data_IF_042032452284
#
_entry.id   IF_042032452284
#
_cell.length_a   1.000
_cell.length_b   1.000
_cell.length_c   1.000
_cell.angle_alpha   90.00
_cell.angle_beta   90.00
_cell.angle_gamma   90.00
#
_symmetry.space_group_name_H-M   'P 1'
#
loop_
_entity.id
_entity.type
_entity.pdbx_description
1 polymer ?
#
# COMPACT_ATOMS: atom_id res chain seq x y z
N UNK A 1 35.68 -17.46 17.54
CA UNK A 1 35.60 -15.91 17.88
C UNK A 1 35.93 -15.92 19.17
N UNK A 2 36.24 -14.52 19.42
CA UNK A 2 36.59 -13.93 20.88
C UNK A 2 36.81 -12.20 21.12
N UNK A 3 35.54 -11.89 22.24
CA UNK A 3 35.80 -10.67 22.77
C UNK A 3 36.82 -10.01 24.24
N UNK A 4 37.48 -9.45 23.60
CA UNK A 4 38.91 -9.39 24.89
C UNK A 4 38.19 -7.45 25.39
N UNK A 5 38.50 -7.88 26.88
CA UNK A 5 38.09 -6.03 27.70
C UNK A 5 39.61 -5.55 27.38
N UNK A 6 40.07 -4.51 26.58
CA UNK A 6 41.54 -3.99 26.39
C UNK A 6 41.20 -2.87 27.23
N UNK A 7 42.23 -2.42 27.91
CA UNK A 7 42.79 -1.04 28.86
C UNK A 7 43.56 -0.27 28.08
N UNK A 8 43.01 1.11 27.61
CA UNK A 8 44.35 2.28 27.18
C UNK A 8 44.52 2.90 27.67
N UNK A 9 45.48 3.17 28.30
CA UNK A 9 46.05 4.35 28.83
C UNK A 9 46.10 5.64 28.38
N UNK A 10 45.94 7.19 28.85
CA UNK A 10 45.80 8.15 28.11
C UNK A 10 46.75 8.85 28.15
N UNK A 11 47.06 10.24 28.19
CA UNK A 11 48.31 10.86 28.51
C UNK A 11 47.78 11.79 29.38
N UNK A 12 46.48 12.01 29.85
CA UNK A 12 45.80 12.81 31.13
C UNK A 12 45.81 11.98 32.26
N UNK A 13 46.31 10.36 32.44
CA UNK A 13 46.15 10.07 32.94
C UNK A 13 45.44 8.51 33.99
N UNK A 14 44.52 8.95 32.76
CA UNK A 14 42.73 8.63 33.07
C UNK A 14 43.22 6.73 31.77
N UNK A 15 41.95 5.54 32.45
CA UNK A 15 42.00 4.36 31.45
C UNK A 15 40.84 4.77 30.42
N UNK A 16 40.74 4.58 29.05
CA UNK A 16 39.47 4.23 28.33
C UNK A 16 39.37 2.52 28.33
N UNK A 17 38.14 1.75 28.48
CA UNK A 17 38.34 0.58 27.93
C UNK A 17 37.54 0.52 26.78
N UNK A 18 37.90 0.07 25.93
CA UNK A 18 37.44 -0.94 24.88
C UNK A 18 37.43 -2.40 24.23
N UNK A 19 36.57 -2.90 23.57
CA UNK A 19 36.77 -4.33 23.46
C UNK A 19 37.46 -4.38 22.19
N UNK A 20 38.27 -5.23 21.69
CA UNK A 20 39.08 -5.91 20.63
C UNK A 20 38.31 -7.24 20.47
N UNK A 21 37.53 -7.29 19.12
CA UNK A 21 36.45 -7.89 18.89
C UNK A 21 37.36 -8.81 17.22
N UNK A 22 37.31 -10.33 17.32
CA UNK A 22 38.02 -10.98 16.49
C UNK A 22 36.71 -12.08 16.25
N UNK A 23 36.21 -11.77 15.17
CA UNK A 23 35.31 -12.19 13.95
C UNK A 23 36.02 -12.52 12.99
N UNK A 24 35.74 -13.77 12.08
CA UNK A 24 36.21 -14.78 11.01
C UNK A 24 37.45 -13.58 10.13
N UNK A 25 38.17 -14.43 11.19
CA UNK A 25 39.49 -13.47 11.22
C UNK A 25 40.10 -12.28 10.61
N UNK A 26 38.81 -11.11 11.00
CA UNK A 26 39.60 -10.17 11.36
C UNK A 26 38.87 -9.58 12.78
N UNK A 27 40.03 -8.40 13.01
CA UNK A 27 39.87 -7.47 14.16
C UNK A 27 39.19 -6.48 14.10
N UNK A 28 38.59 -5.88 15.02
CA UNK A 28 37.85 -4.82 15.19
C UNK A 28 37.60 -3.90 16.46
N UNK A 29 37.65 -2.86 16.86
CA UNK A 29 37.92 -2.48 17.99
C UNK A 29 36.23 -1.63 18.60
N UNK A 30 36.09 -1.60 19.42
CA UNK A 30 35.27 -1.09 19.77
C UNK A 30 34.71 0.19 21.40
N UNK A 31 34.64 1.07 21.42
CA UNK A 31 35.11 2.18 22.57
C UNK A 31 34.00 1.98 23.28
N UNK A 32 34.37 1.98 24.60
CA UNK A 32 33.00 2.07 25.79
C UNK A 32 33.14 3.40 26.10
N UNK A 33 31.91 4.16 25.65
CA UNK A 33 32.40 5.81 26.11
C UNK A 33 32.00 5.89 27.38
N UNK A 34 30.98 5.18 28.05
CA UNK A 34 30.68 5.41 29.46
C UNK A 34 31.14 4.94 30.57
N UNK A 35 32.55 4.37 29.97
CA UNK A 35 33.25 3.18 31.11
C UNK A 35 34.65 3.68 31.09
N UNK A 36 35.29 4.68 30.81
CA UNK A 36 36.47 5.62 31.18
C UNK A 36 36.68 5.70 32.89
N UNK A 37 38.00 5.15 32.98
CA UNK A 37 38.31 5.13 34.32
C UNK A 37 39.04 6.41 34.74
N UNK A 38 38.75 7.04 35.94
CA UNK A 38 39.97 8.24 36.51
C UNK A 38 41.05 8.08 37.19
N UNK A 39 41.68 8.69 37.54
CA UNK A 39 42.84 8.46 37.88
C UNK A 39 42.67 8.31 39.59
N UNK A 40 42.71 7.41 40.26
CA UNK A 40 42.17 6.84 41.96
C UNK A 40 42.81 7.54 42.97
N UNK A 41 42.35 8.77 43.08
CA UNK A 41 42.75 9.59 44.26
C UNK A 41 42.41 9.39 45.54
N UNK A 42 41.04 9.18 45.70
CA UNK A 42 40.30 8.74 46.82
C UNK A 42 39.70 7.18 46.56
N UNK A 43 39.60 7.08 48.30
CA UNK A 43 38.59 5.75 48.36
C UNK A 43 36.86 5.70 47.39
N UNK A 44 36.67 7.04 47.02
CA UNK A 44 35.51 6.49 46.23
C UNK A 44 35.96 6.50 44.75
N UNK A 45 36.89 6.99 44.45
CA UNK A 45 37.48 6.81 42.81
C UNK A 45 37.72 5.30 42.65
N UNK A 46 37.97 4.84 43.38
CA UNK A 46 38.85 3.40 43.39
C UNK A 46 37.48 2.15 43.28
N UNK A 47 36.21 2.60 44.07
CA UNK A 47 35.02 2.09 44.60
C UNK A 47 34.48 2.09 42.81
N UNK A 48 34.17 3.58 42.46
CA UNK A 48 33.49 3.67 40.87
C UNK A 48 34.21 3.40 39.69
N UNK A 49 36.05 3.29 39.75
CA UNK A 49 36.36 2.43 38.88
C UNK A 49 35.95 1.11 38.56
N UNK A 50 35.86 0.09 39.99
CA UNK A 50 35.92 -1.27 40.26
C UNK A 50 34.12 -1.20 39.53
N UNK A 51 33.38 -0.55 39.66
CA UNK A 51 31.72 -0.40 39.36
C UNK A 51 31.50 -0.34 37.18
N UNK A 52 32.65 0.32 37.02
CA UNK A 52 32.43 0.85 35.92
C UNK A 52 33.53 -0.27 35.36
N UNK A 53 34.32 -1.21 35.66
CA UNK A 53 35.22 -2.32 35.82
C UNK A 53 34.18 -3.52 35.12
N UNK A 54 33.52 -3.78 36.20
CA UNK A 54 32.41 -4.90 36.15
C UNK A 54 31.47 -4.64 35.23
N UNK A 55 30.54 -3.34 34.92
CA UNK A 55 29.95 -3.23 34.11
C UNK A 55 30.57 -2.91 32.33
N UNK A 56 32.05 -3.29 32.34
CA UNK A 56 32.45 -3.27 31.03
C UNK A 56 32.67 -4.91 30.79
N UNK A 57 32.86 -5.61 32.15
CA UNK A 57 33.46 -7.02 31.78
C UNK A 57 31.94 -7.64 31.27
N UNK A 58 30.30 -7.01 31.81
CA UNK A 58 29.51 -7.59 31.76
C UNK A 58 29.09 -7.05 29.75
N UNK A 59 29.41 -5.95 29.40
CA UNK A 59 29.16 -5.65 28.18
C UNK A 59 29.78 -6.27 27.12
N UNK A 60 31.14 -6.33 27.74
CA UNK A 60 32.04 -7.90 26.97
C UNK A 60 31.56 -9.24 27.14
N UNK A 61 31.09 -9.64 28.12
CA UNK A 61 30.43 -10.74 27.76
C UNK A 61 29.11 -10.98 26.98
N UNK A 62 28.32 -9.76 27.13
CA UNK A 62 26.98 -9.87 26.06
C UNK A 62 27.21 -9.45 24.76
N UNK A 63 28.18 -9.23 24.75
CA UNK A 63 28.94 -9.14 22.81
C UNK A 63 29.42 -10.49 22.49
N UNK A 64 30.35 -10.69 23.61
CA UNK A 64 30.74 -13.03 22.88
C UNK A 64 29.36 -13.34 22.81
N UNK A 65 28.28 -13.49 24.05
CA UNK A 65 26.99 -13.93 23.47
C UNK A 65 26.72 -13.86 22.34
N UNK A 66 26.52 -12.40 22.03
CA UNK A 66 25.86 -12.00 20.46
C UNK A 66 26.69 -12.20 19.46
N UNK A 67 27.68 -12.00 19.25
CA UNK A 67 28.36 -12.88 18.05
C UNK A 67 28.33 -14.48 17.77
N UNK A 68 28.52 -14.96 19.09
CA UNK A 68 27.83 -16.61 19.24
C UNK A 68 27.36 -17.12 18.46
N UNK A 69 25.88 -16.09 18.95
CA UNK A 69 24.47 -15.96 18.16
C UNK A 69 24.43 -15.81 16.85
N UNK A 70 24.97 -14.70 16.71
CA UNK A 70 24.73 -14.41 14.82
C UNK A 70 25.53 -15.05 14.21
N UNK A 71 26.48 -16.11 14.21
CA UNK A 71 27.53 -17.16 13.58
C UNK A 71 26.48 -18.22 13.49
N UNK A 72 25.70 -18.86 14.28
CA UNK A 72 24.86 -19.91 14.87
C UNK A 72 23.35 -19.83 14.32
N UNK A 73 23.29 -18.84 13.86
CA UNK A 73 21.78 -18.61 13.61
C UNK A 73 20.55 -18.70 14.89
N UNK A 74 21.30 -18.25 16.13
CA UNK A 74 20.21 -18.75 17.05
C UNK A 74 19.78 -17.76 17.85
N UNK A 75 18.57 -17.36 17.34
CA UNK A 75 18.00 -15.81 17.90
C UNK A 75 18.38 -15.79 19.60
N UNK A 76 18.14 -14.62 20.25
CA UNK A 76 18.14 -14.84 21.99
C UNK A 76 17.14 -15.72 22.12
N UNK A 77 17.32 -16.17 23.47
CA UNK A 77 15.35 -17.25 23.70
C UNK A 77 14.92 -16.49 24.45
N UNK A 78 14.99 -15.10 24.09
CA UNK A 78 13.62 -14.36 25.17
C UNK A 78 13.11 -13.78 23.89
N UNK A 79 13.61 -14.35 22.58
CA UNK A 79 12.72 -13.58 21.61
C UNK A 79 11.93 -15.19 20.76
N UNK A 80 12.11 -16.16 21.23
CA UNK A 80 11.96 -17.47 20.84
C UNK A 80 10.28 -17.90 21.87
N UNK A 81 9.39 -18.38 21.31
CA UNK A 81 7.76 -18.72 21.43
C UNK A 81 6.75 -17.51 22.11
N UNK A 82 7.14 -16.15 21.17
CA UNK A 82 6.21 -15.09 21.13
C UNK A 82 4.90 -15.48 19.92
N UNK A 83 3.96 -15.35 20.43
CA UNK A 83 2.47 -16.17 19.19
C UNK A 83 2.65 -14.71 18.62
N UNK A 84 2.87 -15.67 17.20
CA UNK A 84 2.26 -14.51 15.94
C UNK A 84 1.15 -13.42 16.00
N UNK A 85 -0.40 -13.86 16.58
CA UNK A 85 -1.11 -13.20 16.71
C UNK A 85 -0.76 -12.05 18.04
N UNK A 86 0.10 -12.23 18.96
CA UNK A 86 0.77 -11.08 19.57
C UNK A 86 1.51 -10.19 18.87
N UNK A 87 2.26 -10.89 18.49
CA UNK A 87 3.21 -10.24 17.45
C UNK A 87 2.02 -9.30 16.48
N UNK A 88 1.57 -9.87 15.98
CA UNK A 88 0.55 -8.70 14.92
C UNK A 88 -0.23 -7.80 15.60
N UNK A 89 -0.67 -7.94 16.59
CA UNK A 89 -1.38 -6.88 17.44
C UNK A 89 -0.54 -6.24 17.82
N UNK A 90 0.73 -6.04 18.50
CA UNK A 90 1.70 -5.36 18.80
C UNK A 90 2.42 -4.56 17.50
N UNK A 91 2.52 -5.24 16.16
CA UNK A 91 2.47 -4.08 14.72
C UNK A 91 1.47 -3.65 14.25
N UNK A 92 -0.16 -3.62 14.63
CA UNK A 92 -0.71 -2.98 14.44
C UNK A 92 -1.29 -1.78 15.40
N UNK A 93 -0.64 -1.65 16.45
CA UNK A 93 -0.69 -0.16 17.84
C UNK A 93 0.50 0.33 17.18
N UNK A 94 1.66 -0.15 16.55
CA UNK A 94 2.67 1.28 16.27
C UNK A 94 2.13 0.99 14.46
N UNK A 95 1.39 0.74 13.99
CA UNK A 95 1.28 0.78 12.77
C UNK A 95 -0.15 1.79 12.36
N UNK A 96 0.56 3.12 11.84
CA UNK A 96 0.28 4.48 11.71
C UNK A 96 -0.17 5.00 9.83
N UNK A 97 -0.37 3.97 8.90
CA UNK A 97 -0.42 4.06 7.42
C UNK A 97 -1.89 4.31 7.33
N UNK A 98 -2.28 5.07 6.50
CA UNK A 98 -3.48 5.11 5.58
C UNK A 98 -4.47 4.34 5.69
N UNK A 99 -3.80 3.18 5.31
CA UNK A 99 -4.38 1.58 5.20
C UNK A 99 -4.08 0.86 6.41
N UNK A 100 -4.51 1.64 7.48
CA UNK A 100 -4.70 0.91 9.09
C UNK A 100 -5.68 -0.21 9.07
N UNK A 101 -6.71 0.14 8.48
CA UNK A 101 -7.96 -0.58 8.64
C UNK A 101 -7.87 -1.72 7.48
N UNK A 102 -7.36 -1.45 6.36
CA UNK A 102 -7.66 -2.68 5.62
C UNK A 102 -6.47 -3.69 5.97
N UNK A 103 -5.24 -3.22 6.69
CA UNK A 103 -4.40 -4.54 7.98
C UNK A 103 -4.95 -4.66 8.88
N UNK A 104 -5.94 -4.06 9.72
CA UNK A 104 -6.90 -4.72 10.81
C UNK A 104 -7.86 -5.81 10.19
N UNK A 105 -8.41 -5.28 9.09
CA UNK A 105 -9.12 -6.60 8.41
C UNK A 105 -9.01 -7.40 8.10
N UNK A 106 -7.58 -7.50 7.52
CA UNK A 106 -6.34 -8.82 7.34
C UNK A 106 -5.84 -9.57 8.67
N UNK A 107 -5.87 -8.86 9.42
CA UNK A 107 -5.82 -9.72 11.05
C UNK A 107 -6.46 -10.22 11.46
N UNK A 108 -7.87 -9.60 11.38
CA UNK A 108 -9.27 -10.13 12.05
C UNK A 108 -9.49 -11.69 11.08
N UNK A 109 -9.35 -11.04 9.50
CA UNK A 109 -9.52 -12.86 8.54
C UNK A 109 -8.46 -13.57 9.44
N UNK A 110 -7.08 -13.77 9.78
CA UNK A 110 -6.25 -14.13 9.62
C UNK A 110 -6.93 -14.88 11.00
N UNK A 111 -6.99 -14.45 11.95
CA UNK A 111 -7.72 -14.83 13.64
C UNK A 111 -9.05 -15.63 13.01
N UNK A 112 -9.83 -15.37 12.42
CA UNK A 112 -10.68 -16.25 11.58
C UNK A 112 -10.59 -17.99 10.85
N UNK A 113 -9.72 -17.47 10.07
CA UNK A 113 -8.62 -18.55 9.74
C UNK A 113 -7.90 -19.20 10.22
N UNK A 114 -7.22 -18.90 12.00
CA UNK A 114 -6.54 -19.99 12.56
C UNK A 114 -7.89 -20.47 13.63
N UNK A 115 -9.14 -20.24 13.83
CA UNK A 115 -9.98 -20.36 14.12
C UNK A 115 -11.12 -21.81 13.71
N UNK A 116 -11.10 -21.38 12.08
CA UNK A 116 -11.38 -22.32 11.48
C UNK A 116 -10.72 -23.97 10.88
N UNK A 117 -9.58 -23.82 11.13
CA UNK A 117 -8.49 -24.74 11.01
C UNK A 117 -8.45 -25.38 12.07
N UNK A 118 -8.51 -24.65 13.16
CA UNK A 118 -8.35 -25.49 14.72
C UNK A 118 -6.76 -25.32 14.91
N UNK A 119 -5.89 -23.86 14.70
CA UNK A 119 -4.28 -24.26 14.90
C UNK A 119 -4.47 -23.85 16.22
N UNK A 120 -3.57 -24.45 17.05
CA UNK A 120 -3.58 -23.53 17.96
C UNK A 120 -1.69 -23.79 18.39
N UNK A 121 -1.05 -24.36 17.85
CA UNK A 121 0.58 -24.00 17.65
C UNK A 121 1.02 -22.63 16.58
N UNK A 122 0.86 -21.33 17.16
CA UNK A 122 1.10 -20.62 16.19
C UNK A 122 2.55 -19.60 17.37
N UNK A 123 3.33 -20.66 17.66
CA UNK A 123 4.32 -19.75 17.90
C UNK A 123 5.77 -19.68 16.87
N UNK A 124 6.26 -18.73 16.93
CA UNK A 124 7.13 -18.11 16.24
C UNK A 124 8.20 -19.08 16.06
N UNK A 125 8.61 -20.15 16.39
CA UNK A 125 9.33 -21.36 16.01
C UNK A 125 8.14 -22.40 14.96
N UNK A 126 6.74 -22.62 14.85
CA UNK A 126 6.07 -23.39 14.56
C UNK A 126 5.35 -22.77 13.25
N UNK A 127 5.22 -21.57 13.15
CA UNK A 127 4.43 -21.08 12.13
C UNK A 127 5.51 -21.29 11.03
N UNK A 128 4.95 -22.53 10.31
CA UNK A 128 5.82 -23.43 9.49
C UNK A 128 5.17 -22.12 7.84
N UNK A 129 6.40 -22.50 6.86
CA UNK A 129 5.54 -22.79 5.29
C UNK A 129 4.04 -23.18 4.79
N UNK A 130 3.61 -23.90 5.63
CA UNK A 130 2.66 -24.59 5.77
C UNK A 130 1.39 -23.76 5.83
N UNK A 131 1.13 -23.27 7.14
CA UNK A 131 0.33 -22.14 7.62
C UNK A 131 -0.09 -20.88 6.67
N UNK A 132 1.14 -20.46 5.86
CA UNK A 132 1.50 -19.25 4.99
C UNK A 132 0.47 -19.63 3.89
N UNK A 133 0.30 -20.94 3.21
CA UNK A 133 0.16 -21.56 2.14
C UNK A 133 -1.32 -21.95 2.57
N UNK A 134 -1.96 -22.13 3.55
CA UNK A 134 -3.08 -22.56 4.22
C UNK A 134 -4.49 -21.56 3.95
N UNK A 135 -3.23 -20.44 4.50
CA UNK A 135 -4.20 -18.80 4.49
C UNK A 135 -4.16 -18.15 3.54
N UNK A 136 -3.22 -18.82 2.36
CA UNK A 136 -3.19 -17.85 0.83
C UNK A 136 -4.61 -18.33 0.63
N UNK A 137 -4.73 -19.95 0.35
CA UNK A 137 -5.84 -20.69 -0.16
C UNK A 137 -7.09 -20.46 0.48
N UNK A 138 -7.15 -20.24 1.55
CA UNK A 138 -8.52 -19.81 3.16
C UNK A 138 -8.52 -18.62 2.28
N UNK A 139 -7.74 -17.51 2.23
CA UNK A 139 -8.32 -16.31 1.79
C UNK A 139 -8.97 -16.22 -0.28
N UNK A 140 -8.20 -17.42 -0.94
CA UNK A 140 -8.91 -17.20 -2.15
C UNK A 140 -10.47 -17.95 -2.02
N UNK A 141 -10.89 -19.08 -1.19
CA UNK A 141 -11.98 -19.53 -1.02
C UNK A 141 -12.97 -18.52 -0.08
N UNK A 142 -12.89 -18.30 0.39
CA UNK A 142 -13.47 -17.33 1.38
C UNK A 142 -14.02 -15.78 0.70
N UNK A 143 -12.43 -15.60 0.00
CA UNK A 143 -13.29 -14.07 -0.24
C UNK A 143 -12.70 -13.85 -2.00
N UNK A 144 -13.53 -12.30 -2.68
CA UNK A 144 -13.46 -12.31 -4.14
C UNK A 144 -12.47 -11.18 -4.51
N UNK A 145 -12.44 -11.24 -5.45
CA UNK A 145 -11.98 -9.99 -6.68
C UNK A 145 -10.57 -9.80 -5.91
N UNK A 146 -10.21 -8.69 -5.73
CA UNK A 146 -9.04 -8.10 -5.74
C UNK A 146 -8.80 -7.95 -3.67
N UNK A 147 -9.11 -8.39 -3.11
CA UNK A 147 -9.49 -8.96 -1.61
C UNK A 147 -8.12 -9.79 -1.04
N UNK A 148 -8.47 -11.16 -1.56
CA UNK A 148 -7.53 -12.10 -1.10
C UNK A 148 -6.29 -11.47 -1.60
N UNK A 149 -5.99 -11.09 -2.58
CA UNK A 149 -4.63 -10.64 -3.07
C UNK A 149 -4.18 -9.46 -1.64
N UNK A 150 -4.73 -8.18 -1.44
CA UNK A 150 -4.74 -6.74 -0.86
C UNK A 150 -4.32 -7.60 0.33
N UNK A 151 -5.12 -8.34 1.02
CA UNK A 151 -4.87 -9.35 2.52
C UNK A 151 -3.45 -9.91 2.80
N UNK A 152 -3.34 -10.90 1.62
CA UNK A 152 -2.25 -11.47 1.44
C UNK A 152 -0.92 -10.90 1.58
N UNK A 153 -0.75 -9.53 0.89
CA UNK A 153 0.04 -8.27 0.37
C UNK A 153 0.34 -7.82 2.23
N UNK A 154 -0.71 -7.57 2.73
CA UNK A 154 -0.17 -7.16 4.05
C UNK A 154 0.09 -8.18 4.89
N UNK A 155 -0.51 -9.30 4.78
CA UNK A 155 -0.29 -10.81 6.08
C UNK A 155 1.51 -10.53 5.91
N UNK A 156 1.89 -10.64 4.40
CA UNK A 156 3.48 -11.04 4.16
C UNK A 156 4.74 -9.57 4.45
N UNK A 157 3.65 -8.42 4.69
CA UNK A 157 4.31 -7.11 4.75
C UNK A 157 4.73 -7.48 6.75
N UNK A 158 3.46 -8.32 7.28
CA UNK A 158 4.45 -8.30 9.13
C UNK A 158 4.92 -9.25 9.01
N UNK A 159 5.14 -10.36 8.28
CA UNK A 159 6.04 -11.63 7.99
C UNK A 159 7.61 -10.58 8.11
N UNK A 160 7.59 -9.75 7.09
CA UNK A 160 8.73 -9.54 6.72
C UNK A 160 9.34 -8.06 7.83
N UNK A 161 8.63 -7.34 8.29
CA UNK A 161 8.56 -6.77 9.49
C UNK A 161 9.63 -7.82 10.80
N UNK A 162 8.71 -9.10 11.13
CA UNK A 162 9.06 -9.73 12.02
C UNK A 162 10.73 -10.68 11.32
N UNK A 163 11.00 -11.03 10.46
CA UNK A 163 12.23 -11.30 9.99
C UNK A 163 12.94 -10.60 10.40
N UNK A 164 12.88 -9.45 10.04
CA UNK A 164 13.98 -7.83 9.98
C UNK A 164 14.33 -7.92 11.83
N UNK A 165 13.01 -8.20 12.93
CA UNK A 165 13.16 -7.97 14.25
C UNK A 165 14.19 -9.58 14.70
N UNK A 166 14.53 -10.45 13.55
CA UNK A 166 14.67 -11.41 14.05
C UNK A 166 14.33 -12.03 14.67
N UNK A 167 13.03 -12.07 14.79
CA UNK A 167 11.80 -13.16 15.59
C UNK A 167 11.45 -14.48 15.06
N UNK A 168 11.29 -14.30 13.50
CA UNK A 168 11.16 -15.48 12.67
C UNK A 168 11.91 -16.22 12.30
N UNK A 169 12.40 -17.57 12.15
CA UNK A 169 13.43 -18.22 11.29
C UNK A 169 13.83 -17.84 10.13
N UNK A 170 14.75 -18.42 9.56
CA UNK A 170 15.57 -18.20 8.13
C UNK A 170 14.90 -18.86 7.15
N UNK A 171 13.62 -19.54 7.14
CA UNK A 171 13.19 -20.20 6.41
C UNK A 171 11.77 -19.74 5.64
N UNK A 172 10.92 -18.87 6.52
CA UNK A 172 10.01 -17.89 5.58
C UNK A 172 10.56 -17.20 4.56
N UNK A 173 12.05 -16.28 4.50
CA UNK A 173 12.43 -15.53 3.50
C UNK A 173 12.27 -16.71 2.26
N UNK A 174 11.90 -17.49 1.61
CA UNK A 174 11.89 -18.44 0.51
C UNK A 174 10.59 -18.08 0.05
N UNK A 175 9.69 -18.14 1.04
CA UNK A 175 8.55 -18.05 0.05
C UNK A 175 8.07 -16.44 -0.32
N UNK A 176 8.69 -15.56 0.52
CA UNK A 176 8.35 -13.87 0.75
C UNK A 176 9.32 -13.53 -0.39
N UNK A 177 10.41 -14.33 -1.50
CA UNK A 177 11.27 -13.93 -2.37
C UNK A 177 11.54 -12.37 -2.59
N UNK A 178 12.74 -12.40 -3.15
CA UNK A 178 13.72 -11.64 -3.77
C UNK A 178 13.73 -11.39 -5.24
N UNK A 179 13.18 -12.81 -6.10
CA UNK A 179 13.43 -12.54 -6.85
C UNK A 179 12.63 -13.86 -7.70
N UNK A 180 11.80 -13.79 -8.52
CA UNK A 180 10.74 -14.68 -9.04
C UNK A 180 10.02 -15.10 -8.49
N UNK A 181 10.74 -16.24 -7.36
CA UNK A 181 9.79 -17.38 -6.68
C UNK A 181 8.51 -17.06 -5.46
N UNK A 182 8.08 -15.77 -5.59
CA UNK A 182 7.54 -14.83 -4.54
C UNK A 182 5.81 -16.18 -4.28
N UNK A 183 5.47 -16.26 -3.67
CA UNK A 183 3.86 -16.19 -3.37
C UNK A 183 3.31 -15.31 -3.50
N UNK A 184 2.62 -15.05 -4.73
CA UNK A 184 1.29 -14.64 -5.30
C UNK A 184 -0.17 -14.78 -5.05
N UNK A 185 -1.31 -14.49 -4.96
CA UNK A 185 -2.26 -14.46 -4.79
C UNK A 185 -2.45 -13.27 -5.99
N UNK A 186 -2.86 -13.83 -7.18
CA UNK A 186 -3.24 -13.10 -8.47
C UNK A 186 -4.72 -12.92 -7.95
N UNK A 187 -4.69 -11.68 -8.43
CA UNK A 187 -6.39 -11.17 -8.17
C UNK A 187 -6.92 -11.71 -8.93
N UNK A 188 -7.89 -12.68 -9.11
CA UNK A 188 -9.23 -13.54 -9.49
C UNK A 188 -10.23 -13.01 -9.95
N UNK A 189 -10.47 -12.04 -11.71
CA UNK A 189 -11.07 -11.05 -11.73
C UNK A 189 -11.32 -10.10 -10.80
N UNK A 190 -10.70 -8.83 -11.54
CA UNK A 190 -10.80 -7.42 -10.98
C UNK A 190 -12.64 -7.37 -11.12
N UNK A 191 -13.29 -6.81 -10.00
CA UNK A 191 -14.41 -6.58 -10.25
C UNK A 191 -14.70 -6.03 -11.83
N UNK A 192 -15.50 -6.17 -12.54
CA UNK A 192 -15.64 -5.54 -13.79
C UNK A 192 -16.57 -4.90 -13.45
N UNK A 193 -16.28 -3.47 -13.70
CA UNK A 193 -17.17 -2.40 -12.95
C UNK A 193 -17.86 -2.20 -14.55
N UNK A 194 -19.25 -2.01 -13.71
CA UNK A 194 -20.02 -1.69 -14.70
C UNK A 194 -19.77 -0.37 -15.56
N UNK A 195 -19.92 0.21 -16.72
CA UNK A 195 -19.52 0.94 -17.60
C UNK A 195 -21.22 1.34 -18.14
N UNK A 196 -21.03 2.82 -18.13
CA UNK A 196 -22.61 3.77 -19.04
C UNK A 196 -22.01 3.95 -20.80
N UNK A 197 -22.92 3.43 -21.62
CA UNK A 197 -22.87 3.76 -22.80
C UNK A 197 -23.38 5.43 -22.80
N UNK A 198 -23.23 6.06 -24.10
CA UNK A 198 -23.74 7.29 -24.43
C UNK A 198 -24.83 7.31 -24.16
N UNK A 199 -25.61 6.46 -24.34
CA UNK A 199 -27.51 5.96 -24.40
C UNK A 199 -27.79 6.22 -22.91
N UNK A 200 -27.52 5.61 -22.20
CA UNK A 200 -27.25 5.24 -21.24
C UNK A 200 -27.19 6.65 -20.15
N UNK A 201 -26.08 7.62 -20.70
CA UNK A 201 -25.50 8.45 -20.38
C UNK A 201 -26.61 9.56 -20.49
N UNK A 202 -27.24 9.81 -21.79
CA UNK A 202 -28.66 10.60 -22.23
C UNK A 202 -29.53 10.15 -21.37
N UNK A 203 -29.99 8.68 -21.60
CA UNK A 203 -31.45 8.25 -20.36
C UNK A 203 -31.38 8.72 -19.28
N UNK A 204 -29.90 8.82 -18.57
CA UNK A 204 -29.74 9.62 -16.97
C UNK A 204 -29.74 11.15 -17.02
N UNK A 205 -29.77 11.41 -18.49
CA UNK A 205 -29.62 13.09 -18.47
C UNK A 205 -31.13 13.46 -18.52
N UNK A 206 -32.21 12.80 -19.29
CA UNK A 206 -33.48 12.90 -19.47
C UNK A 206 -33.92 12.49 -18.26
N UNK A 207 -33.44 11.72 -17.16
CA UNK A 207 -33.99 11.05 -16.04
C UNK A 207 -33.88 12.47 -14.54
N UNK A 208 -34.82 12.84 -13.99
CA UNK A 208 -35.27 13.68 -13.00
C UNK A 208 -34.18 12.72 -11.67
N UNK A 209 -33.35 13.95 -11.36
CA UNK A 209 -32.65 13.53 -10.22
C UNK A 209 -32.84 15.30 -8.99
N UNK A 210 -33.64 14.88 -8.27
CA UNK A 210 -33.71 16.25 -7.19
C UNK A 210 -32.79 17.28 -7.01
N UNK A 211 -31.37 16.58 -6.49
CA UNK A 211 -29.99 17.43 -6.87
C UNK A 211 -29.64 17.38 -7.67
N UNK A 212 -29.37 18.48 -8.37
CA UNK A 212 -28.82 18.97 -9.83
C UNK A 212 -27.46 18.73 -9.50
N UNK A 213 -27.10 19.27 -8.25
CA UNK A 213 -25.69 19.56 -8.26
C UNK A 213 -24.80 17.92 -8.26
N UNK A 214 -25.44 16.97 -7.63
CA UNK A 214 -24.63 15.32 -8.06
C UNK A 214 -24.89 15.52 -9.48
N UNK A 215 -26.24 15.69 -10.32
CA UNK A 215 -26.22 15.59 -11.65
C UNK A 215 -25.04 16.18 -12.55
N UNK A 216 -25.06 17.41 -12.18
CA UNK A 216 -24.28 18.00 -13.21
C UNK A 216 -22.47 17.72 -12.37
N UNK A 217 -22.15 17.23 -11.50
CA UNK A 217 -20.56 16.82 -11.43
C UNK A 217 -21.01 15.00 -11.83
N UNK A 218 -21.35 14.39 -11.55
CA UNK A 218 -21.53 13.11 -12.23
C UNK A 218 -21.25 13.13 -13.57
N UNK A 219 -21.88 13.97 -14.44
CA UNK A 219 -21.82 13.76 -15.73
C UNK A 219 -20.36 14.78 -16.21
N UNK A 220 -19.77 15.71 -15.36
CA UNK A 220 -18.39 16.21 -15.79
C UNK A 220 -17.52 15.02 -15.11
N UNK A 221 -17.87 13.90 -14.46
CA UNK A 221 -16.87 12.87 -14.29
C UNK A 221 -17.33 12.47 -15.61
N UNK A 222 -18.03 11.87 -16.14
CA UNK A 222 -18.30 11.07 -17.21
C UNK A 222 -17.90 11.63 -18.40
N UNK A 223 -17.38 13.01 -18.32
CA UNK A 223 -16.21 13.84 -19.59
C UNK A 223 -14.92 13.86 -19.61
N UNK A 224 -14.78 13.89 -18.39
CA UNK A 224 -13.46 14.42 -17.82
C UNK A 224 -12.55 13.08 -17.43
N UNK A 225 -13.33 12.12 -16.90
CA UNK A 225 -12.62 10.88 -15.99
C UNK A 225 -12.15 11.63 -14.91
N UNK A 226 -11.99 12.72 -14.24
CA UNK A 226 -12.14 12.65 -13.19
C UNK A 226 -12.35 11.90 -11.71
N UNK A 227 -12.21 11.71 -11.11
CA UNK A 227 -12.32 11.00 -9.26
C UNK A 227 -13.02 11.56 -9.04
N UNK A 228 -14.35 11.07 -7.74
CA UNK A 228 -15.23 12.16 -6.55
C UNK A 228 -14.25 12.64 -6.14
N UNK A 229 -13.34 12.55 -5.39
CA UNK A 229 -12.11 13.45 -4.71
C UNK A 229 -11.58 14.61 -5.19
N UNK A 230 -11.00 14.37 -6.32
CA UNK A 230 -10.17 15.51 -7.33
C UNK A 230 -11.91 16.11 -7.78
N UNK A 231 -13.58 16.03 -8.03
CA UNK A 231 -14.08 17.18 -8.34
C UNK A 231 -14.92 17.68 -7.25
N UNK A 232 -14.34 17.41 -6.08
CA UNK A 232 -14.78 17.56 -4.53
C UNK A 232 -14.24 19.09 -4.04
N UNK A 233 -13.04 19.02 -4.28
CA UNK A 233 -12.36 20.08 -4.39
C UNK A 233 -11.92 20.87 -5.81
N UNK A 234 -12.28 20.57 -6.94
CA UNK A 234 -12.20 21.32 -7.91
C UNK A 234 -12.30 22.87 -7.64
N UNK A 235 -11.58 23.91 -7.95
CA UNK A 235 -11.74 25.10 -8.08
C UNK A 235 -11.40 25.76 -9.22
N UNK A 236 -12.15 27.29 -9.56
CA UNK A 236 -12.57 28.04 -10.83
C UNK A 236 -10.84 28.37 -11.46
N UNK A 237 -9.71 28.64 -10.33
CA UNK A 237 -8.07 29.11 -10.64
C UNK A 237 -7.84 27.47 -11.59
N UNK A 238 -8.18 26.06 -11.43
CA UNK A 238 -7.85 25.22 -11.95
C UNK A 238 -8.59 25.20 -13.48
N UNK A 239 -9.19 26.33 -14.27
CA UNK A 239 -9.68 26.19 -15.49
C UNK A 239 -9.25 27.68 -16.10
N UNK A 240 -8.13 27.17 -17.09
CA UNK A 240 -7.68 28.21 -18.09
C UNK A 240 -8.50 28.20 -19.16
N UNK A 241 -9.33 29.03 -19.45
CA UNK A 241 -10.22 28.89 -21.01
C UNK A 241 -10.51 27.47 -20.99
N UNK A 242 -10.41 26.43 -22.03
CA UNK A 242 -11.30 25.20 -22.71
C UNK A 242 -10.38 23.94 -21.55
N UNK A 243 -8.92 24.67 -20.72
CA UNK A 243 -8.00 23.56 -20.10
C UNK A 243 -8.80 23.62 -18.85
N UNK A 244 -8.54 22.28 -18.55
CA UNK A 244 -8.47 21.84 -16.80
C UNK A 244 -7.16 21.66 -16.79
N UNK A 245 -6.90 21.75 -15.50
CA UNK A 245 -5.24 21.37 -14.86
C UNK A 245 -5.62 21.28 -13.15
N UNK A 246 -5.04 19.97 -13.16
CA UNK A 246 -5.02 19.96 -11.73
C UNK A 246 -4.43 18.59 -11.11
N UNK A 247 -3.89 18.75 -9.99
CA UNK A 247 -3.03 17.79 -9.56
C UNK A 247 -3.46 16.81 -8.50
N UNK A 248 -3.90 15.64 -9.07
CA UNK A 248 -4.87 13.98 -8.51
C UNK A 248 -4.49 13.51 -6.93
N UNK A 249 -5.73 13.91 -6.17
CA UNK A 249 -4.96 13.82 -4.58
C UNK A 249 -4.75 12.34 -4.00
N UNK A 250 -4.96 11.58 -5.10
CA UNK A 250 -5.22 10.05 -4.52
C UNK A 250 -3.48 9.54 -5.03
N UNK A 251 -2.97 10.06 -6.23
CA UNK A 251 -1.60 9.65 -6.94
C UNK A 251 -0.78 10.89 -6.99
N UNK A 252 -0.83 12.53 -6.76
CA UNK A 252 -0.43 13.29 -6.89
C UNK A 252 0.43 13.38 -8.26
N UNK A 253 -0.52 13.05 -9.19
CA UNK A 253 0.39 13.06 -10.56
C UNK A 253 -0.84 14.48 -11.34
N UNK A 254 -0.24 15.44 -12.13
CA UNK A 254 -0.63 16.62 -12.93
C UNK A 254 -1.86 15.90 -13.60
N UNK A 255 -2.87 16.41 -14.23
CA UNK A 255 -3.58 15.94 -15.53
C UNK A 255 -4.11 17.44 -15.93
N UNK A 256 -3.95 17.04 -17.26
CA UNK A 256 -4.82 18.76 -18.01
C UNK A 256 -5.91 17.57 -19.11
N UNK A 257 -6.89 17.88 -19.24
CA UNK A 257 -7.78 17.99 -19.95
C UNK A 257 -8.16 18.91 -20.32
N UNK A 258 -8.82 18.97 -21.82
CA UNK A 258 -9.54 19.61 -23.00
C UNK A 258 -10.91 19.84 -22.57
N UNK A 259 -10.96 20.18 -22.22
CA UNK A 259 -12.97 20.25 -22.13
C UNK A 259 -14.08 20.65 -23.73
N UNK A 260 -14.67 19.66 -23.68
CA UNK A 260 -15.36 19.70 -24.86
C UNK A 260 -16.59 21.05 -24.54
N UNK A 261 -17.33 21.29 -25.32
CA UNK A 261 -18.94 22.13 -25.14
C UNK A 261 -19.75 21.42 -23.70
N UNK A 262 -19.60 20.40 -23.71
CA UNK A 262 -20.71 19.96 -22.87
C UNK A 262 -20.25 20.06 -21.17
N UNK A 263 -18.63 19.66 -21.13
CA UNK A 263 -18.06 19.94 -20.12
C UNK A 263 -17.88 21.61 -19.79
N UNK A 264 -17.72 22.09 -20.36
CA UNK A 264 -17.55 23.60 -20.39
C UNK A 264 -19.22 24.07 -19.85
N UNK A 265 -20.46 23.39 -20.33
CA UNK A 265 -21.60 23.83 -20.13
C UNK A 265 -22.06 22.82 -18.38
N UNK A 266 -21.55 22.34 -18.05
CA UNK A 266 -21.49 21.60 -16.90
C UNK A 266 -20.71 22.38 -15.71
N UNK A 267 -19.88 23.16 -16.29
CA UNK A 267 -18.82 23.98 -15.25
C UNK A 267 -19.70 25.52 -14.70
N UNK A 268 -21.03 25.42 -15.37
CA UNK A 268 -21.96 26.51 -14.85
C UNK A 268 -21.95 27.72 -14.92
N UNK A 269 -22.40 28.66 -13.94
CA UNK A 269 -21.50 30.13 -13.62
C UNK A 269 -20.61 30.49 -13.38
N UNK A 270 -19.54 30.99 -13.95
CA UNK A 270 -18.17 31.42 -13.70
C UNK A 270 -18.11 32.17 -12.03
N UNK A 271 -17.31 31.53 -11.41
CA UNK A 271 -16.96 32.02 -9.93
C UNK A 271 -16.01 32.60 -9.83
N UNK A 272 -15.48 32.81 -8.79
CA UNK A 272 -14.20 33.62 -8.15
C UNK A 272 -13.13 32.57 -8.47
N UNK A 273 -11.58 32.79 -8.58
CA UNK A 273 -10.77 31.56 -8.57
C UNK A 273 -10.65 30.31 -7.61
N UNK A 274 -10.75 30.81 -6.41
CA UNK A 274 -10.63 30.01 -4.97
C UNK A 274 -11.90 29.28 -4.75
N UNK A 275 -13.16 29.92 -5.03
CA UNK A 275 -14.85 28.96 -5.09
C UNK A 275 -14.42 27.84 -5.86
N UNK A 276 -15.15 26.71 -4.94
CA UNK A 276 -15.63 25.52 -5.44
C UNK A 276 -16.64 25.72 -6.86
N UNK A 277 -16.61 24.85 -7.89
CA UNK A 277 -17.24 24.40 -8.83
C UNK A 277 -18.43 23.11 -8.63
N UNK A 278 -18.22 22.46 -7.47
CA UNK A 278 -18.85 21.83 -7.23
C UNK A 278 -19.48 21.97 -5.57
N UNK A 279 -20.93 21.91 -5.13
CA UNK A 279 -20.66 21.50 -4.05
C UNK A 279 -21.48 20.15 -3.18
N UNK A 280 -20.63 19.06 -3.02
CA UNK A 280 -20.93 18.11 -3.44
C UNK A 280 -21.72 17.59 -1.89
N UNK A 281 -22.20 16.88 -1.62
CA UNK A 281 -22.36 15.74 0.10
C UNK A 281 -21.07 14.96 0.47
N UNK A 282 -21.98 14.17 0.89
CA UNK A 282 -20.90 13.07 1.27
C UNK A 282 -20.74 11.98 0.20
N UNK A 283 -19.63 11.08 0.25
CA UNK A 283 -19.29 10.29 -1.42
C UNK A 283 -20.45 9.32 -1.18
N UNK A 284 -20.95 8.60 0.14
CA UNK A 284 -21.95 7.75 0.52
C UNK A 284 -23.59 7.92 -0.02
N UNK A 285 -23.53 9.83 0.66
CA UNK A 285 -24.73 10.29 -0.11
C UNK A 285 -25.04 10.41 -1.56
N UNK A 286 -23.68 10.85 -2.07
CA UNK A 286 -23.67 11.00 -4.11
C UNK A 286 -23.81 9.36 -4.63
N UNK A 287 -23.57 8.22 -4.06
CA UNK A 287 -23.30 6.72 -4.30
C UNK A 287 -25.23 7.09 -3.87
N UNK A 288 -25.66 6.93 -3.02
CA UNK A 288 -27.31 6.33 -2.55
C UNK A 288 -27.77 7.37 -3.68
N UNK A 289 -27.92 8.42 -4.08
CA UNK A 289 -28.71 8.97 -5.09
C UNK A 289 -28.35 8.58 -6.23
N UNK A 290 -27.21 8.58 -6.54
CA UNK A 290 -26.84 7.83 -7.96
C UNK A 290 -27.39 6.49 -8.11
N UNK A 291 -27.49 5.31 -6.98
CA UNK A 291 -28.10 4.18 -7.13
C UNK A 291 -29.80 4.14 -7.75
N UNK A 292 -30.43 5.33 -6.90
CA UNK A 292 -31.88 5.71 -6.78
C UNK A 292 -32.01 6.26 -8.10
N UNK A 293 -31.00 7.15 -8.90
CA UNK A 293 -31.11 7.98 -10.17
C UNK A 293 -30.79 6.42 -11.13
N UNK A 294 -30.33 5.77 -11.43
CA UNK A 294 -29.94 4.50 -12.05
C UNK A 294 -31.51 3.35 -11.89
N UNK A 295 -32.03 3.71 -10.92
CA UNK A 295 -33.68 2.41 -10.47
C UNK A 295 -34.18 3.39 -11.48
N UNK A 296 -34.52 4.90 -11.21
CA UNK A 296 -35.48 5.80 -11.72
C UNK A 296 -35.11 5.30 -13.44
N UNK A 297 -34.42 5.64 -14.14
CA UNK A 297 -33.89 5.39 -15.02
C UNK A 297 -34.09 3.65 -15.91
N UNK A 298 -34.12 3.13 -15.02
CA UNK A 298 -34.38 1.91 -15.61
C UNK A 298 -32.81 1.34 -15.98
N UNK A 299 -32.12 1.48 -15.29
CA UNK A 299 -30.62 0.99 -15.73
C UNK A 299 -30.26 -0.05 -14.48
N UNK A 300 -30.21 -1.13 -15.27
CA UNK A 300 -29.66 -2.20 -14.34
C UNK A 300 -28.52 -2.67 -14.38
N UNK A 301 -27.51 -1.65 -13.83
CA UNK A 301 -25.90 -1.73 -13.30
C UNK A 301 -26.45 -1.52 -12.27
N UNK A 302 -24.78 -1.72 -11.76
CA UNK A 302 -24.29 -1.47 -10.68
C UNK A 302 -23.35 -0.38 -10.60
N UNK A 303 -23.53 1.02 -11.01
CA UNK A 303 -23.30 2.47 -11.53
C UNK A 303 -22.57 2.82 -9.69
N UNK A 304 -21.41 3.16 -10.02
CA UNK A 304 -20.77 3.87 -8.55
C UNK A 304 -20.05 4.95 -9.44
N UNK A 305 -19.52 6.01 -8.82
CA UNK A 305 -18.70 7.19 -9.15
C UNK A 305 -17.73 6.96 -9.72
N UNK A 306 -17.07 6.05 -9.58
CA UNK A 306 -15.76 5.89 -10.46
C UNK A 306 -16.24 4.74 -11.72
N UNK A 307 -17.36 4.37 -11.84
CA UNK A 307 -17.85 4.17 -13.23
C UNK A 307 -18.02 5.55 -14.15
N UNK A 308 -18.12 6.31 -14.05
CA UNK A 308 -18.02 7.54 -14.88
C UNK A 308 -16.79 7.41 -15.59
N UNK A 309 -15.63 7.84 -14.48
CA UNK A 309 -14.19 7.81 -15.25
C UNK A 309 -13.91 6.14 -15.98
N UNK A 310 -14.55 5.07 -15.81
CA UNK A 310 -14.65 3.92 -16.60
C UNK A 310 -15.26 4.18 -17.95
N UNK A 311 -16.48 4.67 -17.95
CA UNK A 311 -17.37 5.01 -19.00
C UNK A 311 -16.48 6.04 -19.81
N UNK A 312 -15.55 6.88 -19.02
CA UNK A 312 -14.68 8.31 -20.15
C UNK A 312 -13.84 7.28 -20.56
N UNK A 313 -12.92 6.28 -20.08
CA UNK A 313 -11.92 5.85 -20.50
C UNK A 313 -12.02 4.97 -21.39
N UNK A 314 -13.61 4.39 -21.78
CA UNK A 314 -14.02 3.10 -22.36
C UNK A 314 -14.52 4.02 -23.63
N UNK A 315 -15.15 5.27 -23.25
CA UNK A 315 -15.55 5.95 -24.49
C UNK A 315 -14.53 6.55 -25.27
N UNK A 316 -13.72 6.61 -24.71
CA UNK A 316 -12.15 7.08 -25.50
C UNK A 316 -11.50 6.35 -26.49
N UNK A 317 -11.52 5.40 -25.96
CA UNK A 317 -10.77 4.25 -26.40
C UNK A 317 -11.79 3.47 -27.65
N UNK A 318 -13.44 3.76 -27.29
CA UNK A 318 -14.38 3.50 -28.20
C UNK A 318 -14.56 4.47 -29.71
N UNK A 319 -13.90 5.67 -29.26
CA UNK A 319 -14.22 6.54 -30.46
C UNK A 319 -12.76 7.00 -31.33
N UNK A 320 -11.83 6.00 -30.98
CA UNK A 320 -10.40 5.90 -32.12
C UNK A 320 -9.35 6.38 -30.65
N UNK A 321 -9.64 6.80 -29.32
CA UNK A 321 -8.29 7.63 -28.89
C UNK A 321 -7.56 6.13 -28.49
N UNK A 322 -6.22 6.69 -28.79
CA UNK A 322 -4.96 5.58 -28.12
C UNK A 322 -4.99 5.61 -27.02
N UNK A 323 -4.59 4.57 -26.80
CA UNK A 323 -4.54 3.82 -25.17
C UNK A 323 -3.29 4.48 -24.44
N UNK A 324 -2.34 5.22 -24.85
CA UNK A 324 -1.37 6.17 -24.54
C UNK A 324 -1.86 7.63 -24.08
N UNK A 325 -2.75 8.35 -25.60
CA UNK A 325 -3.62 9.10 -25.00
C UNK A 325 -4.05 9.03 -24.01
N UNK A 326 -5.75 8.19 -23.76
CA UNK A 326 -6.52 7.77 -22.71
C UNK A 326 -5.54 7.72 -21.27
N UNK A 327 -4.60 7.14 -20.78
CA UNK A 327 -3.94 6.35 -20.03
C UNK A 327 -3.18 8.23 -19.10
N UNK A 328 -3.20 8.52 -20.46
CA UNK A 328 -2.62 10.20 -20.20
C UNK A 328 -3.24 10.80 -19.50
N UNK A 329 -4.20 10.85 -19.54
CA UNK A 329 -5.75 12.08 -19.73
C UNK A 329 -6.57 11.19 -18.34
N UNK A 330 -6.52 10.03 -18.08
CA UNK A 330 -6.94 9.43 -16.67
C UNK A 330 -5.88 9.95 -15.79
N UNK A 331 -4.29 9.76 -16.80
CA UNK A 331 -3.11 9.98 -14.87
C UNK A 331 -2.56 8.90 -14.70
N UNK A 332 -3.20 7.67 -15.79
CA UNK A 332 -2.32 5.83 -15.06
C UNK A 332 -0.80 6.21 -15.26
N UNK A 333 -0.57 5.75 -14.09
CA UNK A 333 1.48 5.59 -14.49
C UNK A 333 1.38 4.38 -14.81
N UNK A 334 0.90 3.04 -15.41
CA UNK A 334 0.73 2.31 -15.85
C UNK A 334 -0.22 1.76 -17.22
N UNK A 335 0.04 1.05 -18.11
CA UNK A 335 -1.20 1.26 -19.29
C UNK A 335 -1.60 -0.36 -18.95
N UNK A 336 -1.05 -0.98 -18.44
CA UNK A 336 -2.05 -2.32 -17.41
C UNK A 336 -3.18 -1.72 -16.72
N UNK A 337 -3.55 -0.85 -16.39
CA UNK A 337 -4.98 -0.02 -15.75
C UNK A 337 -5.64 0.11 -17.11
N UNK A 338 -4.93 0.67 -18.02
CA UNK A 338 -5.76 1.43 -19.51
C UNK A 338 -6.01 0.22 -20.55
N UNK A 339 -5.41 -0.53 -20.20
CA UNK A 339 -5.37 -2.27 -21.69
C UNK A 339 -6.95 -2.96 -20.77
N UNK A 340 -7.24 -2.33 -19.58
CA UNK A 340 -8.80 -3.21 -19.30
C UNK A 340 -9.92 -2.42 -20.44
N UNK A 341 -9.78 -1.31 -20.25
CA UNK A 341 -10.61 -0.60 -21.29
C UNK A 341 -10.57 -0.88 -22.61
N UNK A 342 -9.60 -1.24 -23.32
CA UNK A 342 -9.12 -2.03 -24.48
C UNK A 342 -10.29 -3.49 -24.69
N UNK A 343 -9.73 -3.99 -23.35
CA UNK A 343 -10.62 -5.68 -23.39
C UNK A 343 -12.08 -5.25 -23.13
N UNK A 344 -12.72 -4.47 -22.51
CA UNK A 344 -14.31 -4.53 -22.74
C UNK A 344 -14.90 -3.95 -23.93
N UNK A 345 -14.20 -3.49 -24.35
CA UNK A 345 -14.63 -3.05 -26.01
C UNK A 345 -14.49 -4.46 -26.97
N UNK A 346 -15.26 -5.25 -27.22
CA UNK A 346 -15.58 -6.02 -28.56
C UNK A 346 -15.63 -5.63 -29.61
N UNK A 347 -16.58 -4.60 -29.74
CA UNK A 347 -16.67 -3.67 -31.06
C UNK A 347 -15.88 -2.92 -31.54
N UNK A 348 -14.65 -2.54 -30.37
CA UNK A 348 -13.63 -2.55 -31.24
C UNK A 348 -12.58 -3.15 -31.68
N UNK A 349 -12.92 -4.31 -31.45
CA UNK A 349 -12.43 -5.60 -32.20
C UNK A 349 -12.79 -5.81 -33.69
N UNK A 350 -14.28 -5.62 -33.78
CA UNK A 350 -15.02 -6.39 -34.59
C UNK A 350 -14.71 -4.58 -35.60
N UNK A 351 -14.79 -3.51 -35.34
CA UNK A 351 -14.10 -2.51 -36.07
C UNK A 351 -12.86 -2.20 -36.25
N UNK A 352 -11.82 -2.92 -35.65
CA UNK A 352 -10.60 -2.77 -36.41
C UNK A 352 -10.28 -3.90 -37.59
N UNK A 353 -11.18 -5.01 -37.57
CA UNK A 353 -11.17 -5.96 -38.43
C UNK A 353 -12.15 -5.61 -39.93
N UNK A 354 -13.57 -4.64 -39.46
CA UNK A 354 -14.06 -3.75 -40.78
C UNK A 354 -13.49 -2.71 -41.30
N UNK A 355 -12.46 -2.21 -40.26
CA UNK A 355 -11.51 -1.30 -41.03
C UNK A 355 -10.36 -1.92 -41.88
N UNK A 356 -9.69 -3.31 -42.50
CA UNK A 356 -8.89 -3.67 -42.89
C UNK A 356 -9.53 -3.34 -44.27
N UNK A 357 -8.41 -3.68 -44.85
CA UNK A 357 -8.43 -2.84 -46.64
C UNK A 357 -8.52 -3.98 -47.16
N UNK A 358 -9.92 -4.09 -47.80
CA UNK A 358 -10.24 -4.99 -49.05
C UNK A 358 -9.39 -5.44 -49.97
N UNK A 359 -9.04 -6.91 -49.75
CA UNK A 359 -8.00 -7.17 -51.50
C UNK A 359 -9.11 -7.85 -52.43
N UNK A 360 -8.70 -7.43 -52.99
CA UNK A 360 -9.34 -8.62 -54.41
C UNK A 360 -8.74 -9.69 -54.18
N UNK A 361 -9.57 -10.93 -54.41
CA UNK A 361 -8.97 -12.44 -54.21
C UNK A 361 -10.29 -12.96 -55.32
#
# INVERSE_FOLDING_TARGET
MSVILRKRKNSDGTTSLLLDIYNNGKRSYEFLKNSKLCKPVTALDRKNNRERLNLAKQICNKREQQIQSDEYDVSPEFRKGIDFVDFFESYLDKYNKKDKRVMNACFNKFKEFLKAESITERSSKKLSANIIIRFKEYLVENLNGSTPSTYFKKFKKVLRYGIREKIFSSEIPVLLGSRGNELKVQAIGGIKKDILSFDEIQILADTDLSNHEIKRAFFFSCYTGLRFCDIKILQWKNIQGKRLKITQQKTNVPVSVNLNNIALHLLGKIGNGDELIFTLPSHTACLKNLKNWCKKAKINKHITWHCARHSFGTGLVFHGGDVKNVSSLLGHTSLTYTGQYVRESDKLKEKAVENLPEINI
#
